data_IF_321819142763
#
_entry.id   IF_321819142763
#
_cell.length_a   1.000
_cell.length_b   1.000
_cell.length_c   1.000
_cell.angle_alpha   90.00
_cell.angle_beta   90.00
_cell.angle_gamma   90.00
#
_symmetry.space_group_name_H-M   'P 1'
#
loop_
_entity.id
_entity.type
_entity.pdbx_description
1 polymer ?
#
# COMPACT_ATOMS: atom_id res chain seq x y z
N UNK A 1 -12.12 -15.89 11.42
CA UNK A 1 -11.40 -15.27 12.08
C UNK A 1 -10.91 -14.50 10.76
N UNK A 2 -11.23 -14.70 9.09
CA UNK A 2 -10.99 -13.78 8.11
C UNK A 2 -11.81 -12.51 8.12
N UNK A 3 -12.68 -12.36 9.22
CA UNK A 3 -13.28 -10.80 9.13
C UNK A 3 -12.72 -10.07 10.00
N UNK A 4 -11.62 -10.07 10.60
CA UNK A 4 -10.76 -9.22 12.11
C UNK A 4 -10.18 -8.62 10.89
N UNK A 5 -9.42 -9.16 9.72
CA UNK A 5 -8.26 -8.88 9.22
C UNK A 5 -8.35 -8.02 8.22
N UNK A 6 -9.74 -7.95 7.67
CA UNK A 6 -10.42 -7.38 6.26
C UNK A 6 -10.52 -6.10 7.22
N UNK A 7 -11.13 -5.89 8.81
CA UNK A 7 -11.64 -4.72 9.16
C UNK A 7 -10.76 -3.87 9.38
N UNK A 8 -9.73 -4.76 10.45
CA UNK A 8 -8.30 -4.01 10.52
C UNK A 8 -8.01 -2.95 9.15
N UNK A 9 -7.87 -3.68 7.80
CA UNK A 9 -7.18 -3.38 6.74
C UNK A 9 -7.88 -1.94 6.39
N UNK A 10 -9.36 -2.28 6.59
CA UNK A 10 -10.50 -1.11 6.26
C UNK A 10 -10.02 0.34 7.03
N UNK A 11 -9.84 -0.31 8.45
CA UNK A 11 -9.56 0.81 9.66
C UNK A 11 -8.12 1.77 9.81
N UNK A 12 -6.89 0.22 8.74
CA UNK A 12 -5.91 1.12 8.88
C UNK A 12 -5.88 2.31 7.73
N UNK A 13 -6.64 1.59 6.39
CA UNK A 13 -6.64 2.82 5.19
C UNK A 13 -7.26 3.89 5.39
N UNK A 14 -8.60 4.08 6.30
CA UNK A 14 -9.18 4.89 7.07
C UNK A 14 -8.37 5.95 7.59
N UNK A 15 -7.44 5.48 8.52
CA UNK A 15 -6.60 6.09 9.27
C UNK A 15 -5.36 7.02 8.18
N UNK A 16 -5.23 6.11 7.25
CA UNK A 16 -4.25 7.16 6.09
C UNK A 16 -4.52 7.94 5.24
N UNK A 17 -6.21 7.77 5.30
CA UNK A 17 -6.73 9.08 4.69
C UNK A 17 -6.61 10.26 5.63
N UNK A 18 -7.06 10.19 6.35
CA UNK A 18 -7.17 10.95 7.63
C UNK A 18 -5.93 11.93 7.92
N UNK A 19 -4.98 11.06 7.67
CA UNK A 19 -3.51 11.67 8.10
C UNK A 19 -3.26 12.31 6.66
N UNK A 20 -3.76 12.34 5.71
CA UNK A 20 -3.84 12.92 4.29
C UNK A 20 -1.79 12.00 3.56
N UNK A 21 -2.06 10.70 3.87
CA UNK A 21 -1.20 9.97 3.50
C UNK A 21 -1.21 9.89 1.89
N UNK A 22 -0.21 9.96 1.01
CA UNK A 22 -0.01 9.79 -0.11
C UNK A 22 -1.18 8.99 -0.94
N UNK A 23 -1.69 8.76 -1.77
CA UNK A 23 -2.71 8.48 -2.25
C UNK A 23 -2.19 6.59 -2.71
N UNK A 24 -1.08 6.81 -3.35
CA UNK A 24 -0.05 5.67 -4.08
C UNK A 24 0.26 5.21 -2.56
N UNK A 25 0.70 5.38 -2.04
CA UNK A 25 1.09 4.43 -0.72
C UNK A 25 -0.09 3.73 -0.06
N UNK A 26 -1.15 4.32 0.02
CA UNK A 26 -2.39 4.06 0.12
C UNK A 26 -2.92 2.35 -0.62
N UNK A 27 -2.62 2.99 -2.18
CA UNK A 27 -3.05 1.95 -2.78
C UNK A 27 -1.98 0.84 -2.64
N UNK A 28 -0.85 0.92 -2.39
CA UNK A 28 0.35 0.01 -2.03
C UNK A 28 -0.02 -0.74 -0.63
N UNK A 29 -0.58 -0.44 0.02
CA UNK A 29 -0.99 -1.04 1.64
C UNK A 29 -2.08 -1.98 1.00
N UNK A 30 -2.91 -1.24 0.56
CA UNK A 30 -4.26 -2.24 0.38
C UNK A 30 -4.20 -3.48 -1.06
N UNK A 31 -2.96 -2.97 -1.97
CA UNK A 31 -2.41 -4.06 -2.81
C UNK A 31 -1.80 -5.24 -2.11
N UNK A 32 -0.83 -4.73 -1.37
CA UNK A 32 0.52 -6.09 -0.93
C UNK A 32 0.40 -5.87 0.86
N UNK A 33 -0.71 -4.98 1.23
CA UNK A 33 -0.57 -5.38 2.59
C UNK A 33 0.97 -4.46 3.56
N UNK A 34 1.61 -4.16 3.02
CA UNK A 34 2.60 -3.29 3.42
C UNK A 34 2.82 -1.79 3.57
N UNK A 35 2.96 -0.91 4.71
CA UNK A 35 3.36 0.18 5.29
C UNK A 35 4.65 0.06 5.52
N UNK A 36 5.30 0.82 4.73
CA UNK A 36 7.02 1.32 4.50
C UNK A 36 7.56 2.12 5.14
N UNK A 37 8.56 2.58 5.98
CA UNK A 37 9.63 3.83 5.68
C UNK A 37 10.03 3.41 4.53
N UNK A 38 11.29 3.93 4.65
CA UNK A 38 12.74 3.51 3.54
C UNK A 38 13.44 3.01 3.81
N UNK A 39 13.40 2.79 5.34
CA UNK A 39 14.44 1.61 5.81
C UNK A 39 13.54 0.62 5.67
N UNK A 40 12.47 0.11 5.98
CA UNK A 40 11.70 -0.59 5.72
C UNK A 40 11.75 -1.07 4.22
N UNK A 41 11.34 -0.52 3.12
CA UNK A 41 11.70 -0.79 1.73
C UNK A 41 12.73 -1.45 1.71
N UNK A 42 14.08 -1.02 1.88
CA UNK A 42 15.54 -1.62 1.82
C UNK A 42 15.62 -3.24 3.04
N UNK A 43 15.02 -3.11 3.20
CA UNK A 43 14.93 -4.34 4.41
C UNK A 43 13.95 -5.19 3.46
N UNK A 44 13.07 -5.23 2.90
CA UNK A 44 12.32 -6.27 1.78
C UNK A 44 13.15 -6.83 1.08
N UNK A 45 12.44 -7.93 0.52
CA UNK A 45 13.06 -9.17 0.11
C UNK A 45 13.14 -8.58 -1.63
N UNK A 46 13.79 -9.26 -2.80
CA UNK A 46 13.93 -8.43 -3.62
C UNK A 46 12.50 -8.75 -4.67
N UNK A 47 11.79 -10.02 -4.08
CA UNK A 47 10.12 -10.38 -4.33
C UNK A 47 9.10 -9.28 -3.40
N UNK A 48 9.22 -9.09 -2.60
CA UNK A 48 8.28 -8.10 -2.47
C UNK A 48 8.38 -6.62 -2.46
N UNK A 49 10.26 -6.66 -2.99
CA UNK A 49 10.35 -5.35 -3.42
C UNK A 49 9.65 -4.94 -4.82
N UNK A 50 9.39 -5.99 -5.83
CA UNK A 50 9.16 -6.07 -7.36
C UNK A 50 7.70 -6.18 -6.81
N UNK A 51 6.62 -6.74 -6.54
CA UNK A 51 5.30 -6.43 -5.70
C UNK A 51 4.99 -5.26 -5.41
N UNK A 52 5.82 -4.61 -4.35
CA UNK A 52 5.22 -3.41 -3.60
C UNK A 52 5.71 -2.10 -4.89
N UNK A 53 6.72 -2.32 -5.42
CA UNK A 53 6.95 -0.92 -6.97
C UNK A 53 5.34 -1.65 -7.92
N UNK A 54 5.43 -2.60 -8.54
CA UNK A 54 3.91 -2.55 -9.07
C UNK A 54 2.91 -2.59 -8.69
N UNK A 55 2.86 -2.31 -7.61
CA UNK A 55 1.49 -1.65 -6.94
C UNK A 55 1.43 -0.07 -7.44
N UNK A 56 2.58 0.59 -6.88
CA UNK A 56 2.79 2.10 -7.20
C UNK A 56 2.91 2.42 -8.54
N UNK A 57 3.52 1.43 -9.26
CA UNK A 57 3.27 1.40 -10.95
C UNK A 57 1.89 1.35 -11.15
N UNK A 58 0.92 0.61 -10.90
CA UNK A 58 -0.28 0.07 -11.29
C UNK A 58 -1.33 1.44 -10.69
N UNK A 59 -0.82 2.10 -9.88
CA UNK A 59 -1.62 3.35 -9.11
C UNK A 59 -1.52 4.38 -10.37
N UNK A 60 -0.11 4.57 -10.65
CA UNK A 60 0.36 5.75 -12.03
C UNK A 60 -0.83 5.55 -12.85
N UNK A 61 -0.27 4.03 -13.30
CA UNK A 61 -0.52 3.55 -14.36
C UNK A 61 -1.93 4.17 -14.90
N UNK A 62 -3.08 3.98 -13.62
CA UNK A 62 -4.61 4.63 -13.53
C UNK A 62 -4.96 5.76 -13.88
N UNK A 63 -4.01 6.44 -12.98
CA UNK A 63 -4.27 7.82 -13.08
C UNK A 63 -4.25 8.59 -14.24
N UNK A 64 -2.82 8.36 -15.21
CA UNK A 64 -2.66 8.71 -16.30
C UNK A 64 -3.75 8.03 -17.44
N UNK A 65 -4.32 7.94 -16.97
CA UNK A 65 -5.49 7.11 -17.90
C UNK A 65 -6.69 7.49 -17.53
N UNK A 66 -7.10 8.15 -16.29
CA UNK A 66 -8.36 9.31 -15.92
C UNK A 66 -8.15 10.71 -16.99
#
# INVERSE_FOLDING_TARGET
>A
MKNRSKKIKQEMIAVMRAADSPPHLIYAYERTGFLLSKEGYQSLSPEDKAEYDAAIEEYFAKDDKA
#
